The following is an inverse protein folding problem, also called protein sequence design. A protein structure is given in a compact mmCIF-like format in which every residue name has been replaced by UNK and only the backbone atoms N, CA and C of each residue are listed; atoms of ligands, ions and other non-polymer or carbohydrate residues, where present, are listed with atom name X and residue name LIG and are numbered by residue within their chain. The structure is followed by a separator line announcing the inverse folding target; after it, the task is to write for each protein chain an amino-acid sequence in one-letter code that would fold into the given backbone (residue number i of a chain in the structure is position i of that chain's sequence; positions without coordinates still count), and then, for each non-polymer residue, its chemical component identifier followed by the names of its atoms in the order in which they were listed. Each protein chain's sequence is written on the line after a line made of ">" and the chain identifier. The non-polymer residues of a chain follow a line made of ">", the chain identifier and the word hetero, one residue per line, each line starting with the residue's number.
data_IF_737295835422
#
_entry.id   IF_737295835422
#
_cell.length_a   1.000
_cell.length_b   1.000
_cell.length_c   1.000
_cell.angle_alpha   90.00
_cell.angle_beta   90.00
_cell.angle_gamma   90.00
#
_symmetry.space_group_name_H-M   'P 1'
#
loop_
_entity.id
_entity.type
_entity.pdbx_description
1 polymer ?
#
# COMPACT_ATOMS: atom_id res chain seq x y z
N UNK A 1 -13.43 -7.17 -14.61
CA UNK A 1 -12.88 -8.41 -15.45
C UNK A 1 -12.67 -9.01 -14.02
N UNK A 2 -12.59 -9.88 -13.46
CA UNK A 2 -11.91 -10.73 -12.15
C UNK A 2 -10.56 -10.63 -12.64
N UNK A 3 -9.96 -10.63 -11.82
CA UNK A 3 -8.10 -10.81 -11.09
C UNK A 3 -8.23 -12.20 -10.66
N UNK A 4 -7.26 -12.65 -11.50
CA UNK A 4 -6.24 -13.93 -10.84
C UNK A 4 -5.56 -13.91 -9.36
N UNK A 5 -6.15 -13.58 -8.11
CA UNK A 5 -5.83 -13.73 -7.06
C UNK A 5 -4.23 -14.51 -6.94
N UNK A 6 -3.27 -14.30 -6.28
CA UNK A 6 -2.23 -14.48 -5.89
C UNK A 6 -2.00 -15.48 -4.84
N UNK A 7 -1.90 -16.31 -4.13
CA UNK A 7 -1.72 -17.63 -3.48
C UNK A 7 -1.37 -16.17 -2.14
N UNK A 8 -1.49 -16.26 -0.90
CA UNK A 8 -1.37 -15.84 0.38
C UNK A 8 0.17 -16.06 0.45
N UNK A 9 0.86 -15.12 0.83
CA UNK A 9 2.19 -15.80 1.23
C UNK A 9 2.64 -16.52 2.22
N UNK A 10 3.32 -17.53 2.29
CA UNK A 10 3.62 -18.21 3.61
C UNK A 10 3.93 -17.81 4.99
N UNK A 11 3.42 -17.97 6.10
CA UNK A 11 3.74 -17.04 7.34
C UNK A 11 5.40 -17.00 7.48
N UNK A 12 5.67 -15.58 7.30
CA UNK A 12 7.43 -15.76 7.94
C UNK A 12 7.75 -14.82 6.46
N UNK A 13 7.33 -14.29 5.34
CA UNK A 13 8.07 -13.89 4.44
C UNK A 13 8.68 -12.41 4.41
N UNK A 14 10.30 -12.21 4.42
CA UNK A 14 10.07 -10.56 4.83
C UNK A 14 9.49 -9.51 3.95
N UNK A 15 9.29 -8.40 3.80
CA UNK A 15 9.00 -7.02 2.87
C UNK A 15 9.86 -7.43 1.81
N UNK A 16 11.11 -7.86 1.66
CA UNK A 16 12.02 -7.69 0.49
C UNK A 16 11.90 -9.14 -0.32
N UNK A 17 11.25 -9.69 0.37
CA UNK A 17 11.12 -11.13 -0.38
C UNK A 17 9.97 -11.06 -0.87
N UNK A 18 8.44 -10.45 -0.52
CA UNK A 18 7.14 -9.53 -1.17
C UNK A 18 7.69 -8.68 -2.35
N UNK A 19 8.45 -7.59 -1.86
CA UNK A 19 8.68 -6.93 -2.93
C UNK A 19 9.83 -7.36 -4.17
N UNK A 20 10.52 -8.23 -4.18
CA UNK A 20 10.79 -8.93 -5.31
C UNK A 20 9.87 -9.60 -5.91
N UNK A 21 9.32 -10.40 -5.09
CA UNK A 21 7.94 -11.22 -5.88
C UNK A 21 7.02 -10.31 -6.64
N UNK A 22 6.57 -9.23 -6.21
CA UNK A 22 5.85 -8.47 -7.22
C UNK A 22 6.41 -7.62 -7.97
N UNK A 23 7.98 -7.83 -8.14
CA UNK A 23 8.36 -7.56 -9.40
C UNK A 23 8.31 -8.55 -10.68
N UNK A 24 8.70 -9.90 -9.87
CA UNK A 24 8.76 -11.17 -11.01
C UNK A 24 7.13 -10.74 -11.11
N UNK A 25 6.28 -11.18 -10.91
CA UNK A 25 5.02 -11.04 -11.38
C UNK A 25 4.40 -9.85 -12.06
N UNK A 26 5.34 -8.97 -12.11
CA UNK A 26 5.01 -7.43 -12.60
C UNK A 26 5.65 -7.85 -13.85
N UNK A 27 5.96 -8.30 -14.40
CA UNK A 27 7.59 -9.03 -15.77
C UNK A 27 6.24 -9.89 -16.00
N UNK A 28 6.22 -10.98 -15.31
CA UNK A 28 4.62 -12.13 -16.10
C UNK A 28 3.50 -11.64 -16.44
N UNK A 29 3.14 -10.37 -16.14
CA UNK A 29 1.64 -9.30 -16.14
C UNK A 29 1.94 -9.33 -17.66
N UNK A 30 3.30 -8.35 -18.04
CA UNK A 30 4.14 -7.72 -19.04
C UNK A 30 3.71 -8.50 -20.14
N UNK A 31 4.25 -9.92 -20.23
CA UNK A 31 4.36 -11.35 -20.98
C UNK A 31 3.09 -11.99 -21.48
N UNK A 32 2.25 -11.98 -20.36
CA UNK A 32 0.98 -12.71 -20.65
C UNK A 32 0.10 -11.85 -20.48
N UNK A 33 -0.10 -10.42 -20.38
CA UNK A 33 -1.35 -9.55 -20.25
C UNK A 33 -2.37 -10.03 -19.33
N UNK A 34 -1.99 -11.23 -18.48
CA UNK A 34 -3.08 -11.39 -17.39
C UNK A 34 -2.84 -10.81 -16.37
N UNK A 35 -4.20 -9.97 -15.91
CA UNK A 35 -4.04 -8.71 -14.89
C UNK A 35 -4.39 -10.06 -13.46
N UNK A 36 -3.62 -9.54 -12.29
CA UNK A 36 -3.30 -10.14 -11.16
C UNK A 36 -3.43 -9.35 -10.09
N UNK A 37 -3.77 -9.87 -8.96
CA UNK A 37 -3.67 -9.39 -7.40
C UNK A 37 -3.39 -10.31 -6.62
N UNK A 38 -2.84 -8.92 -5.27
CA UNK A 38 -1.91 -10.22 -4.43
C UNK A 38 -2.57 -9.09 -3.31
N UNK A 39 -2.74 -9.44 -1.62
CA UNK A 39 -3.23 -9.00 -0.89
C UNK A 39 -2.38 -9.89 0.07
N UNK A 40 -1.64 -8.76 0.89
CA UNK A 40 -0.43 -8.94 1.54
C UNK A 40 -0.16 -8.24 2.97
N UNK A 41 0.27 -8.59 4.10
CA UNK A 41 0.90 -8.26 5.47
C UNK A 41 2.19 -7.88 5.37
N UNK A 42 2.75 -6.80 6.07
CA UNK A 42 3.72 -7.28 6.46
C UNK A 42 4.05 -7.07 7.98
N UNK A 43 5.23 -7.90 8.65
CA UNK A 43 5.57 -7.43 9.96
C UNK A 43 5.75 -5.80 10.26
N UNK A 44 5.70 -5.55 11.53
CA UNK A 44 6.20 -3.69 11.73
C UNK A 44 7.33 -3.86 11.48
N UNK A 45 7.35 -2.66 10.17
CA UNK A 45 8.46 -2.20 9.52
C UNK A 45 8.11 -0.96 8.89
N UNK A 46 9.67 -0.24 8.73
CA UNK A 46 9.50 0.92 7.33
C UNK A 46 9.46 0.48 5.71
N UNK A 47 9.08 0.97 4.82
CA UNK A 47 9.08 0.38 3.79
C UNK A 47 9.34 2.07 3.06
N UNK A 48 10.88 2.26 2.64
CA UNK A 48 10.94 3.32 2.08
C UNK A 48 11.48 3.17 0.67
N UNK A 49 11.71 4.49 0.35
CA UNK A 49 11.97 4.24 -1.82
C UNK A 49 13.48 4.11 -2.05
N UNK A 50 13.94 4.10 -3.29
CA UNK A 50 15.34 3.90 -3.74
C UNK A 50 15.79 5.15 -3.69
N UNK A 51 14.85 6.38 -3.47
CA UNK A 51 15.20 7.87 -3.25
C UNK A 51 16.23 8.41 -2.28
N UNK A 52 15.31 7.31 -0.91
CA UNK A 52 15.82 7.39 0.22
C UNK A 52 16.90 6.91 1.13
N UNK A 53 17.57 5.69 -0.24
CA UNK A 53 18.79 5.37 0.43
C UNK A 53 19.88 6.19 0.22
N UNK A 54 19.68 7.10 -0.38
CA UNK A 54 20.93 8.18 -0.83
C UNK A 54 20.60 9.34 0.53
N UNK A 55 19.96 9.26 1.46
CA UNK A 55 20.25 10.13 2.64
C UNK A 55 21.34 10.15 3.32
N UNK A 56 22.41 10.91 3.78
CA UNK A 56 23.41 11.00 3.72
C UNK A 56 23.76 10.37 5.10
N UNK A 57 22.54 10.06 5.57
CA UNK A 57 23.13 8.88 7.45
C UNK A 57 21.69 7.65 6.95
N UNK A 58 21.82 7.36 5.55
CA UNK A 58 20.89 6.02 5.64
C UNK A 58 21.03 4.70 6.25
N UNK A 59 22.34 4.68 6.66
CA UNK A 59 22.59 3.08 7.24
C UNK A 59 22.34 3.15 8.51
N UNK A 60 23.00 4.56 9.08
CA UNK A 60 22.96 4.51 10.70
C UNK A 60 21.40 4.65 11.15
N UNK A 61 20.51 5.42 10.26
CA UNK A 61 19.37 5.45 10.27
C UNK A 61 18.16 3.64 10.81
N UNK A 62 18.86 3.31 9.31
CA UNK A 62 18.51 2.28 9.37
C UNK A 62 18.70 0.80 10.62
N UNK A 63 20.16 0.82 10.96
CA UNK A 63 20.66 0.22 12.38
C UNK A 63 20.07 0.96 13.23
N UNK A 64 19.48 2.36 13.81
CA UNK A 64 19.45 2.53 14.95
C UNK A 64 17.68 1.83 15.04
N UNK A 65 16.71 2.21 13.51
CA UNK A 65 15.24 2.07 13.75
C UNK A 65 14.95 0.38 14.37
N UNK A 66 15.94 -0.30 13.39
CA UNK A 66 16.02 -1.97 13.69
C UNK A 66 16.02 -1.83 15.10
N UNK A 67 16.94 -1.51 15.99
CA UNK A 67 17.37 -1.71 17.46
C UNK A 67 15.78 -1.36 17.88
N UNK A 68 15.56 -0.30 17.29
CA UNK A 68 13.85 -0.04 17.86
C UNK A 68 12.51 -0.71 17.54
N UNK A 69 12.77 -1.45 16.36
CA UNK A 69 11.87 -2.62 16.26
C UNK A 69 11.09 -2.41 15.35
N UNK A 70 11.76 -1.45 14.45
CA UNK A 70 11.52 -1.14 13.16
C UNK A 70 12.31 -1.10 11.87
N UNK A 71 12.44 -2.29 11.81
CA UNK A 71 13.49 -2.73 10.52
C UNK A 71 13.18 -1.55 9.02
N UNK A 72 14.22 -1.45 8.30
CA UNK A 72 13.75 -0.69 7.01
C UNK A 72 14.13 -1.86 6.03
N UNK A 73 13.16 -1.49 5.00
CA UNK A 73 13.07 -2.40 3.86
C UNK A 73 12.91 -1.27 2.40
N UNK A 74 13.44 -1.72 1.29
CA UNK A 74 13.48 -0.65 0.37
C UNK A 74 12.26 -1.50 -0.93
N UNK A 75 11.31 -0.31 -1.14
CA UNK A 75 10.42 -0.38 -2.26
C UNK A 75 11.15 0.18 -3.92
N UNK A 76 10.86 -0.09 -4.64
CA UNK A 76 10.66 0.46 -6.51
C UNK A 76 9.63 1.33 -6.87
N UNK A 77 8.67 0.95 -5.87
CA UNK A 77 7.83 2.55 -6.31
C UNK A 77 7.35 3.79 -5.40
N UNK A 78 7.09 5.07 -6.08
CA UNK A 78 7.84 6.09 -5.63
C UNK A 78 6.86 6.38 -4.16
N UNK A 79 7.03 7.82 -3.46
CA UNK A 79 6.51 7.92 -2.58
C UNK A 79 7.32 8.78 -1.61
N UNK A 80 7.42 7.83 -0.45
CA UNK A 80 8.22 8.65 0.71
C UNK A 80 7.96 7.33 2.03
N UNK A 81 8.61 7.25 2.80
CA UNK A 81 8.53 5.80 4.55
C UNK A 81 7.05 6.02 4.53
N UNK A 82 7.14 4.76 4.63
CA UNK A 82 5.63 3.95 5.10
C UNK A 82 5.59 3.24 5.65
N UNK A 83 4.84 3.12 6.69
CA UNK A 83 4.63 2.07 8.04
C UNK A 83 4.42 0.90 7.90
N UNK A 84 4.45 -0.11 8.32
CA UNK A 84 3.64 -1.49 8.25
C UNK A 84 3.45 -2.00 9.45
N UNK A 85 2.64 -2.77 9.63
CA UNK A 85 2.21 -3.67 10.68
C UNK A 85 1.18 -4.89 10.66
N UNK A 86 1.10 -5.44 11.65
CA UNK A 86 -0.44 -6.29 11.57
C UNK A 86 -1.84 -5.84 11.11
N UNK A 87 -2.06 -5.11 11.62
CA UNK A 87 -3.37 -3.71 11.21
C UNK A 87 -3.39 -2.96 9.67
N UNK A 88 -2.27 -3.29 8.59
CA UNK A 88 -2.17 -2.93 7.68
C UNK A 88 -2.48 -4.33 6.44
N UNK A 89 -3.43 -3.82 5.98
CA UNK A 89 -3.57 -4.93 4.91
C UNK A 89 -2.86 -3.77 3.29
N UNK A 90 -2.44 -5.12 2.78
CA UNK A 90 -1.88 -4.30 0.78
C UNK A 90 -2.26 -5.14 -0.11
N UNK A 91 -3.04 -4.34 -0.60
CA UNK A 91 -3.15 -4.47 -2.48
C UNK A 91 -2.49 -4.10 -3.32
N UNK A 92 -2.33 -4.99 -4.01
CA UNK A 92 -1.57 -5.02 -5.39
C UNK A 92 -2.06 -5.59 -6.54
N UNK A 93 -2.17 -4.33 -7.29
CA UNK A 93 -3.08 -4.88 -8.72
C UNK A 93 -1.73 -4.28 -9.58
N UNK A 94 -1.34 -6.19 -10.57
CA UNK A 94 -0.55 -6.26 -11.66
C UNK A 94 -1.23 -5.94 -13.12
N UNK A 95 -1.49 -5.30 -13.86
CA UNK A 95 -2.17 -5.11 -14.69
C UNK A 95 -1.70 -4.38 -16.21
N UNK A 96 -2.20 -5.39 -17.33
CA UNK A 96 -1.65 -5.00 -18.48
C UNK A 96 -1.25 -3.58 -18.52
N UNK A 97 -0.45 -2.86 -19.42
CA UNK A 97 -0.62 -1.43 -19.74
C UNK A 97 -1.12 -1.51 -20.80
N UNK A 98 -2.44 -0.40 -21.03
CA UNK A 98 -3.41 -0.56 -22.27
C UNK A 98 -3.26 1.01 -22.18
N UNK A 99 -3.21 1.75 -21.18
CA UNK A 99 -3.62 3.14 -21.57
C UNK A 99 -1.57 4.18 -20.82
N UNK A 100 -1.55 5.53 -20.85
CA UNK A 100 -0.67 6.32 -20.32
C UNK A 100 -0.90 7.28 -19.09
N UNK A 101 -2.58 7.14 -18.86
CA UNK A 101 -2.96 7.70 -18.27
C UNK A 101 -2.61 6.92 -16.89
N UNK A 102 -2.06 7.70 -15.46
CA UNK A 102 -1.94 7.28 -14.29
C UNK A 102 -3.28 7.36 -14.18
N UNK A 103 -3.98 8.38 -13.85
CA UNK A 103 -5.84 7.83 -12.74
C UNK A 103 -6.20 6.70 -13.33
N UNK A 104 -6.09 5.95 -14.73
CA UNK A 104 -6.67 5.42 -14.53
C UNK A 104 -6.71 4.03 -13.81
N UNK A 105 -5.05 3.74 -13.54
CA UNK A 105 -4.91 2.45 -12.67
C UNK A 105 -5.12 2.74 -11.41
N UNK A 106 -5.13 4.28 -10.72
CA UNK A 106 -5.58 4.24 -9.70
C UNK A 106 -6.98 4.03 -9.43
N UNK A 107 -7.69 4.34 -10.44
CA UNK A 107 -9.14 4.02 -10.13
C UNK A 107 -9.03 2.82 -9.99
N UNK A 108 -8.60 1.96 -10.86
CA UNK A 108 -8.68 0.53 -10.91
C UNK A 108 -8.62 0.04 -9.40
N UNK A 109 -7.59 0.45 -8.94
CA UNK A 109 -6.87 0.13 -7.40
C UNK A 109 -8.09 0.80 -6.77
N UNK A 110 -8.66 1.25 -6.52
CA UNK A 110 -9.60 2.39 -5.80
C UNK A 110 -10.90 1.72 -5.43
N UNK A 111 -11.36 0.95 -6.60
CA UNK A 111 -12.73 0.66 -6.79
C UNK A 111 -13.00 -0.34 -5.82
N UNK A 112 -12.20 -1.37 -5.38
CA UNK A 112 -12.56 -2.50 -4.73
C UNK A 112 -12.71 -1.92 -3.30
N UNK A 113 -11.88 -1.24 -2.69
CA UNK A 113 -11.98 -0.37 -1.56
C UNK A 113 -12.51 0.65 -1.23
N UNK A 114 -13.20 1.30 -2.21
CA UNK A 114 -14.38 2.07 -2.31
C UNK A 114 -15.83 1.48 -1.92
N UNK A 115 -15.59 0.24 -2.58
CA UNK A 115 -17.20 -0.76 -2.36
C UNK A 115 -16.85 -1.06 -1.06
N UNK A 116 -15.38 -1.44 -0.52
CA UNK A 116 -15.36 -2.21 0.78
C UNK A 116 -15.47 -1.56 1.85
N UNK A 117 -15.45 -0.08 1.57
CA UNK A 117 -15.98 1.27 2.59
C UNK A 117 -17.06 0.96 2.78
N UNK A 118 -17.89 1.04 1.32
CA UNK A 118 -19.22 1.83 1.52
C UNK A 118 -19.89 0.10 2.23
N UNK A 119 -19.62 -0.83 2.20
CA UNK A 119 -20.52 -1.73 2.65
C UNK A 119 -19.99 -1.68 4.27
N UNK A 120 -18.99 -0.78 4.82
CA UNK A 120 -19.06 -0.67 6.42
C UNK A 120 -19.87 0.68 6.42
N UNK A 121 -20.36 1.37 5.66
CA UNK A 121 -21.08 2.73 5.83
C UNK A 121 -20.47 3.77 5.47
N UNK A 122 -19.33 3.95 5.38
CA UNK A 122 -18.17 4.60 4.77
C UNK A 122 -18.33 5.37 3.39
N UNK A 123 -18.19 6.70 3.65
CA UNK A 123 -18.08 7.30 2.15
C UNK A 123 -16.35 7.84 2.18
N UNK A 124 -15.88 7.31 1.34
CA UNK A 124 -14.20 7.75 1.02
C UNK A 124 -14.18 8.35 -0.21
N UNK A 125 -13.40 8.93 -0.54
CA UNK A 125 -13.39 9.89 -1.54
C UNK A 125 -11.31 10.00 -2.00
N UNK A 126 -11.28 10.65 -3.10
CA UNK A 126 -9.70 10.49 -3.63
C UNK A 126 -9.55 11.71 -3.23
N UNK A 127 -8.08 12.44 -2.86
CA UNK A 127 -7.92 13.58 -1.94
C UNK A 127 -6.51 13.55 -1.49
N UNK A 128 -5.42 14.92 -1.47
CA UNK A 128 -4.35 15.17 -0.76
C UNK A 128 -4.87 14.90 0.90
N UNK A 129 -3.63 14.67 1.53
CA UNK A 129 -3.85 14.83 3.16
C UNK A 129 -3.02 15.40 3.54
N UNK A 130 -2.55 16.60 3.71
CA UNK A 130 -1.23 17.55 3.71
C UNK A 130 -0.71 17.12 5.11
N UNK A 131 0.40 16.77 5.22
CA UNK A 131 1.35 16.22 6.44
C UNK A 131 1.00 14.90 6.50
N UNK A 132 0.26 14.19 5.84
CA UNK A 132 0.48 12.66 5.84
C UNK A 132 1.66 11.79 5.37
N UNK A 133 2.09 10.71 5.68
CA UNK A 133 3.05 10.16 4.95
C UNK A 133 2.50 9.67 4.07
N UNK A 134 3.81 9.50 2.59
CA UNK A 134 3.30 9.59 1.10
C UNK A 134 2.08 9.77 0.40
N UNK A 135 1.92 11.32 1.12
CA UNK A 135 0.93 12.33 0.70
C UNK A 135 0.68 12.35 -1.07
N UNK A 136 -0.61 11.91 -1.83
CA UNK A 136 -0.79 12.07 -3.19
C UNK A 136 -2.45 12.40 -3.30
N UNK A 137 -2.73 12.86 -4.43
CA UNK A 137 -3.90 13.10 -4.91
C UNK A 137 -5.26 11.72 -4.78
N UNK A 138 -4.23 10.51 -5.21
CA UNK A 138 -5.14 8.80 -5.25
C UNK A 138 -4.96 8.66 -3.66
N UNK A 139 -4.64 9.14 -2.45
CA UNK A 139 -5.38 8.48 -1.35
C UNK A 139 -6.84 8.35 -0.93
N UNK A 140 -7.21 7.45 -0.51
CA UNK A 140 -8.38 7.28 0.35
C UNK A 140 -8.71 7.85 1.43
N UNK A 141 -9.78 8.80 1.20
CA UNK A 141 -9.66 9.79 2.46
C UNK A 141 -11.28 9.04 2.96
N UNK A 142 -11.18 9.60 4.41
CA UNK A 142 -12.25 9.65 5.30
C UNK A 142 -12.63 10.68 6.52
N UNK A 143 -13.93 11.65 6.12
CA UNK A 143 -13.70 12.85 7.27
C UNK A 143 -12.12 13.49 7.19
N UNK A 144 -11.46 14.08 5.79
CA UNK A 144 -10.23 14.92 5.51
C UNK A 144 -9.05 13.99 6.38
N UNK A 145 -9.35 12.55 6.89
CA UNK A 145 -7.89 11.71 7.14
C UNK A 145 -7.82 10.24 6.12
N UNK A 146 -6.42 10.62 6.06
CA UNK A 146 -6.19 9.45 4.82
C UNK A 146 -6.70 7.89 6.06
N UNK A 147 -7.16 7.22 4.95
CA UNK A 147 -7.17 5.86 5.27
C UNK A 147 -6.86 4.77 4.35
N UNK A 148 -6.41 5.03 3.07
CA UNK A 148 -5.55 4.41 2.08
C UNK A 148 -4.41 5.16 1.49
N UNK A 149 -3.42 4.63 1.70
CA UNK A 149 -1.95 5.34 0.26
C UNK A 149 -1.68 4.69 -0.76
N UNK A 150 -1.52 5.20 -1.79
CA UNK A 150 -1.33 4.53 -3.33
C UNK A 150 -0.17 4.72 -3.54
N UNK A 151 0.31 3.98 -4.40
CA UNK A 151 1.41 4.57 -5.36
C UNK A 151 1.55 3.28 -6.77
N UNK A 152 2.06 3.51 -7.58
CA UNK A 152 2.39 2.93 -8.88
C UNK A 152 4.28 3.18 -9.40
N UNK A 153 4.30 1.87 -9.76
CA UNK A 153 5.17 1.46 -10.44
C UNK A 153 4.70 0.77 -11.88
N UNK A 154 5.27 1.53 -13.11
CA UNK A 154 5.68 1.15 -14.24
C UNK A 154 6.43 0.88 -14.97
N UNK A 155 6.47 -0.66 -15.59
CA UNK A 155 7.11 -0.84 -16.30
C UNK A 155 6.87 -0.73 -18.09
N UNK A 156 7.81 -0.46 -18.91
CA UNK A 156 7.93 0.09 -20.32
C UNK A 156 7.83 -1.28 -20.83
N UNK A 157 7.05 -0.75 -22.18
CA UNK A 157 7.15 -1.74 -23.47
C UNK A 157 8.50 -1.98 -23.50
N UNK A 158 8.23 -3.56 -23.68
CA UNK A 158 9.77 -3.77 -24.10
C UNK A 158 9.80 -4.44 -26.15
N UNK A 159 10.51 -5.27 -26.32
CA UNK A 159 10.45 -6.06 -27.52
C UNK A 159 9.72 -7.24 -27.77
N UNK A 160 9.44 -7.68 -26.13
CA UNK A 160 8.73 -8.67 -26.70
C UNK A 160 7.03 -8.48 -25.63
N UNK A 161 6.92 -7.19 -24.88
CA UNK A 161 6.24 -7.59 -24.15
C UNK A 161 5.54 -5.45 -24.45
N UNK A 162 4.12 -5.55 -24.24
CA UNK A 162 3.39 -3.94 -24.00
C UNK A 162 3.84 -3.26 -22.87
N UNK A 163 4.15 -4.27 -21.72
CA UNK A 163 4.61 -3.21 -19.96
C UNK A 163 3.41 -3.68 -19.27
N UNK A 164 3.69 -3.03 -18.06
CA UNK A 164 2.65 -3.87 -17.22
C UNK A 164 2.80 -2.28 -15.97
N UNK A 165 1.88 -2.48 -15.32
CA UNK A 165 1.42 -1.37 -14.03
C UNK A 165 1.04 -2.42 -12.81
N UNK A 166 2.22 -2.11 -11.73
CA UNK A 166 1.93 -2.42 -10.37
C UNK A 166 1.33 -1.21 -9.84
N UNK A 167 0.05 -1.26 -9.24
CA UNK A 167 -0.50 -0.29 -8.50
C UNK A 167 -0.80 -1.17 -7.75
N UNK A 168 -0.08 -0.34 -6.28
CA UNK A 168 -0.24 -1.39 -5.19
C UNK A 168 -0.91 0.13 -3.98
N UNK A 169 -1.60 -0.06 -3.25
CA UNK A 169 -2.79 0.16 -1.87
C UNK A 169 -2.05 -0.29 -0.58
N UNK A 170 -2.07 0.31 0.14
CA UNK A 170 -1.92 0.21 2.01
C UNK A 170 -3.23 0.99 2.26
N UNK A 171 -4.32 0.30 2.66
CA UNK A 171 -5.48 0.27 4.05
C UNK A 171 -5.30 -0.19 5.04
N UNK A 172 -5.41 0.82 6.22
CA UNK A 172 -5.19 1.21 7.37
C UNK A 172 -6.34 0.70 7.79
N UNK A 173 -6.56 -0.78 8.33
CA UNK A 173 -7.35 -1.38 8.74
C UNK A 173 -7.38 -0.99 10.39
N UNK A 174 -5.94 -1.62 11.11
CA UNK A 174 -6.59 -1.71 12.48
C UNK A 174 -4.87 -0.53 12.79
N UNK A 175 -4.64 -0.66 14.12
CA UNK A 175 -3.35 -0.26 14.73
C UNK A 175 -3.64 1.33 15.34
N UNK A 176 -2.04 1.62 15.57
CA UNK A 176 -1.65 2.74 15.89
C UNK A 176 -1.21 3.60 14.60
N UNK A 177 -1.54 4.48 13.65
CA UNK A 177 -1.48 5.17 12.34
C UNK A 177 -0.69 6.34 13.05
N UNK A 178 -0.85 6.60 14.10
CA UNK A 178 0.61 8.23 14.95
C UNK A 178 1.44 7.43 15.00
N UNK A 179 1.63 5.95 15.97
CA UNK A 179 2.98 5.73 16.12
C UNK A 179 3.75 5.25 14.84
N UNK A 180 3.05 5.02 13.73
CA UNK A 180 3.43 4.67 12.42
C UNK A 180 4.04 5.92 11.75
N UNK A 181 2.93 6.84 11.75
CA UNK A 181 3.59 8.33 11.26
C UNK A 181 4.67 9.11 11.93
N UNK A 182 4.96 8.85 13.14
CA UNK A 182 6.14 9.09 14.18
C UNK A 182 6.96 8.38 13.74
N UNK A 183 7.02 7.00 13.23
CA UNK A 183 8.65 6.31 12.89
C UNK A 183 9.12 6.98 11.64
N UNK A 184 7.75 7.17 10.38
CA UNK A 184 8.00 7.39 9.33
C UNK A 184 8.85 8.95 9.32
N UNK A 185 8.64 9.99 10.27
CA UNK A 185 9.04 10.80 10.42
C UNK A 185 10.66 10.82 11.12
N UNK A 186 10.74 10.01 12.48
CA UNK A 186 11.98 9.61 12.93
C UNK A 186 12.86 9.23 11.92
N UNK A 187 12.84 8.32 10.68
CA UNK A 187 13.73 7.56 9.64
C UNK A 187 13.89 8.65 9.07
N UNK A 188 13.39 10.29 8.64
CA UNK A 188 14.09 11.30 8.03
C UNK A 188 14.86 12.18 8.97
N UNK A 189 14.67 12.13 9.75
CA UNK A 189 15.19 12.59 11.19
C UNK A 189 16.83 11.77 11.12
N UNK A 190 16.50 11.12 11.72
CA UNK A 190 17.63 9.99 11.61
C UNK A 190 19.19 9.73 10.66
N UNK A 191 18.32 9.92 9.00
CA UNK A 191 18.35 9.90 7.67
C UNK A 191 19.78 11.08 7.51
N UNK A 192 18.81 12.47 7.96
CA UNK A 192 19.31 13.32 7.68
C UNK A 192 18.69 13.91 6.45
N UNK A 193 17.17 13.61 6.39
CA UNK A 193 16.17 14.47 5.48
C UNK A 193 15.38 15.59 6.14
N UNK A 194 14.88 15.97 5.47
CA UNK A 194 13.53 17.12 6.28
C UNK A 194 12.63 17.08 5.97
N UNK A 195 11.79 16.03 5.71
CA UNK A 195 11.01 15.40 5.53
C UNK A 195 10.02 15.12 7.03
N UNK A 196 9.15 15.34 7.79
CA UNK A 196 7.80 15.50 8.74
C UNK A 196 6.82 15.61 8.53
N UNK A 197 6.10 14.47 9.21
CA UNK A 197 4.47 14.02 9.10
C UNK A 197 3.71 14.21 10.34
N UNK A 198 2.28 14.58 9.62
CA UNK A 198 1.87 14.94 11.41
C UNK A 198 1.40 14.01 11.97
N UNK A 199 1.18 13.40 13.23
CA UNK A 199 0.21 12.50 14.05
C UNK A 199 -1.57 13.36 13.38
N UNK A 200 -2.42 12.43 13.80
CA UNK A 200 -4.07 12.73 13.38
C UNK A 200 -4.25 12.70 11.89
N UNK A 201 -3.29 12.55 11.13
CA UNK A 201 -3.78 13.11 9.28
C UNK A 201 -4.09 11.64 8.99
N UNK A 202 -4.00 10.35 9.51
CA UNK A 202 -4.13 9.22 9.22
C UNK A 202 -5.47 8.80 10.30
N UNK A 203 -6.15 7.71 9.71
CA UNK A 203 -7.11 7.04 10.41
C UNK A 203 -7.64 5.46 10.16
N UNK A 204 -7.54 4.76 10.73
CA UNK A 204 -8.15 3.15 10.64
C UNK A 204 -9.44 2.97 10.22
N UNK A 205 -10.00 1.78 9.82
CA UNK A 205 -11.14 1.44 9.42
C UNK A 205 -11.71 1.16 10.93
N UNK A 206 -11.04 0.53 11.98
CA UNK A 206 -11.31 0.06 12.85
C UNK A 206 -11.98 1.19 14.33
N UNK A 207 -10.91 2.31 13.70
CA UNK A 207 -11.56 3.81 14.39
C UNK A 207 -12.72 4.21 13.99
N UNK A 208 -12.94 4.04 12.32
CA UNK A 208 -13.88 4.62 11.94
C UNK A 208 -15.58 4.31 12.03
N UNK A 209 -15.00 2.32 12.26
CA UNK A 209 -16.47 1.98 12.82
C UNK A 209 -16.66 1.44 14.27
N UNK A 210 -16.02 2.09 15.33
CA UNK A 210 -15.55 1.59 16.53
C UNK A 210 -15.84 0.18 16.41
N UNK A 211 -14.85 -0.88 15.97
CA UNK A 211 -14.48 -1.64 16.08
C UNK A 211 -14.38 -2.25 17.59
N UNK A 212 -15.16 -3.06 18.08
CA UNK A 212 -15.17 -3.64 19.16
C UNK A 212 -14.23 -4.91 19.51
N UNK A 213 -14.02 -5.30 18.32
CA UNK A 213 -13.51 -7.19 18.25
C UNK A 213 -11.83 -6.87 18.11
N UNK A 214 -11.66 -8.36 18.26
CA UNK A 214 -9.67 -7.82 18.01
C UNK A 214 -9.58 -7.57 16.50
N UNK A 215 -8.45 -6.70 16.48
CA UNK A 215 -8.09 -6.07 15.16
C UNK A 215 -8.00 -7.30 14.53
N UNK A 216 -7.08 -8.70 14.35
CA UNK A 216 -6.62 -9.48 13.54
C UNK A 216 -7.58 -10.12 13.17
N UNK A 217 -9.00 -10.68 13.88
CA UNK A 217 -10.51 -10.75 13.06
C UNK A 217 -10.63 -9.62 12.07
N UNK A 218 -10.95 -8.39 12.09
CA UNK A 218 -10.97 -7.37 11.46
C UNK A 218 -10.35 -7.74 10.19
N UNK A 219 -8.80 -7.27 10.38
CA UNK A 219 -7.94 -8.34 9.02
C UNK A 219 -8.51 -8.65 8.10
N UNK A 220 -8.86 -10.16 8.89
CA UNK A 220 -9.27 -10.96 8.61
C UNK A 220 -10.64 -10.91 7.52
N UNK A 221 -10.89 -10.59 7.92
CA UNK A 221 -12.43 -10.47 7.57
C UNK A 221 -12.36 -9.49 6.64
N UNK A 222 -11.56 -8.56 6.46
CA UNK A 222 -11.12 -7.25 5.31
C UNK A 222 -10.65 -8.26 4.37
N UNK A 223 -9.77 -8.92 4.61
CA UNK A 223 -8.69 -9.47 3.66
C UNK A 223 -10.08 -10.55 2.85
N UNK A 224 -10.68 -11.42 3.62
CA UNK A 224 -11.57 -12.40 2.74
C UNK A 224 -12.79 -11.73 1.73
N UNK A 225 -13.64 -10.23 2.29
CA UNK A 225 -14.02 -9.57 1.37
C UNK A 225 -13.32 -8.86 0.08
N UNK A 226 -12.25 -8.40 0.49
CA UNK A 226 -11.13 -8.29 -0.55
C UNK A 226 -11.41 -9.38 -1.42
N UNK A 227 -10.70 -10.23 -1.24
CA UNK A 227 -10.53 -11.28 -2.10
C UNK A 227 -11.53 -11.42 -2.68
N UNK A 228 -12.91 -11.47 -2.84
CA UNK A 228 -14.24 -12.09 -3.16
C UNK A 228 -14.67 -10.61 -3.77
N UNK A 229 -14.44 -9.48 -3.96
CA UNK A 229 -14.48 -8.64 -4.71
C UNK A 229 -13.97 -8.64 -5.72
N UNK A 230 -12.30 -9.17 -5.77
CA UNK A 230 -11.13 -8.79 -6.44
C UNK A 230 -12.03 -10.03 -7.77
N UNK A 231 -12.30 -11.57 -7.47
CA UNK A 231 -12.30 -12.73 -7.66
C UNK A 231 -13.70 -12.28 -8.62
N UNK A 232 -14.79 -12.02 -7.66
CA UNK A 232 -16.22 -12.17 -8.44
C UNK A 232 -16.32 -11.16 -9.84
N UNK A 233 -15.50 -9.75 -9.96
CA UNK A 233 -16.27 -9.20 -10.45
C UNK A 233 -17.11 -7.88 -10.11
N UNK A 234 -17.42 -7.88 -9.29
CA UNK A 234 -18.87 -7.11 -8.79
C UNK A 234 -18.32 -6.12 -8.48
N UNK A 235 -17.63 -5.01 -9.13
CA UNK A 235 -17.02 -3.58 -8.87
C UNK A 235 -17.63 -2.88 -9.95
N UNK A 236 -18.80 -1.81 -9.40
CA UNK A 236 -19.38 -0.97 -10.32
C UNK A 236 -18.42 -0.55 -11.55
N UNK A 237 -18.75 -0.09 -13.18
CA UNK A 237 -18.32 0.22 -13.81
C UNK A 237 -17.99 1.47 -13.21
N UNK A 238 -16.71 2.04 -13.74
CA UNK A 238 -15.90 2.88 -14.01
C UNK A 238 -16.87 4.33 -14.46
#
# INVERSE_FOLDING_TARGET
>A
MPYALLPPQANAQTPDLILAQEQHWLRDCARDSQPRAHLWQAPQCLIVTRKDTRLPRYEAACKQLAAEGWPVHVRDSGGTAVPHGAGILNLSLLLPRTTTDLGHYYHLLGAPLLTLLAEYGLEGNYDFVPGSFCDGQYNLVIGGRKITGTAQRWLAPGQDHNGAVLAQAMLLVAGDVDEGTRMASRFYELAGGELRFAPGTSTTLAQQIHWQGSEEALVDSVRGRLARLLTEGQMPSP
#
